data_IF_105975135627
#
_entry.id   IF_105975135627
#
_cell.length_a   1.000
_cell.length_b   1.000
_cell.length_c   1.000
_cell.angle_alpha   90.00
_cell.angle_beta   90.00
_cell.angle_gamma   90.00
#
_symmetry.space_group_name_H-M   'P 1'
#
loop_
_entity.id
_entity.type
_entity.pdbx_description
1 polymer ?
#
# COMPACT_ATOMS: atom_id res chain seq x y z
N UNK A 1 -1.62 11.35 0.67
CA UNK A 1 -1.10 12.67 -0.14
C UNK A 1 -1.56 13.59 -0.09
N UNK A 2 -1.78 15.14 0.26
CA UNK A 2 -2.09 15.88 0.54
C UNK A 2 -2.81 16.50 -0.87
N UNK A 3 -3.96 17.56 -1.27
CA UNK A 3 -3.95 17.92 -2.91
C UNK A 3 -3.45 19.01 -3.19
N UNK A 4 -2.87 19.36 -3.95
CA UNK A 4 -2.31 20.44 -4.33
C UNK A 4 -3.28 21.67 -4.56
N UNK A 5 -3.64 23.08 -3.80
CA UNK A 5 -4.39 23.29 -3.58
C UNK A 5 -4.47 24.91 -4.96
N UNK A 6 -3.20 25.12 -5.59
CA UNK A 6 -2.25 25.87 -6.14
C UNK A 6 -1.93 25.14 -7.12
N UNK A 7 -2.56 25.24 -8.46
CA UNK A 7 -2.60 24.33 -10.16
C UNK A 7 -0.92 25.50 -10.50
N UNK A 8 -0.29 26.32 -9.88
CA UNK A 8 0.12 26.73 -11.03
C UNK A 8 1.55 26.34 -10.33
N UNK A 9 1.68 25.56 -9.58
CA UNK A 9 2.94 24.89 -8.54
C UNK A 9 3.57 23.84 -9.57
N UNK A 10 2.29 23.61 -10.18
CA UNK A 10 2.71 21.99 -11.07
C UNK A 10 3.08 22.86 -12.76
N UNK A 11 2.39 23.83 -13.16
CA UNK A 11 3.05 24.52 -14.31
C UNK A 11 4.02 24.77 -14.20
N UNK A 12 4.42 26.19 -13.06
CA UNK A 12 6.04 26.21 -12.97
C UNK A 12 7.27 25.18 -12.88
N UNK A 13 6.77 23.96 -12.14
CA UNK A 13 7.18 23.17 -12.34
C UNK A 13 7.51 22.12 -13.64
N UNK A 14 6.77 21.90 -14.47
CA UNK A 14 6.79 21.78 -15.86
C UNK A 14 7.66 22.77 -16.34
N UNK A 15 7.35 24.05 -16.82
CA UNK A 15 8.02 25.03 -17.22
C UNK A 15 9.43 25.10 -16.90
N UNK A 16 10.14 25.06 -15.52
CA UNK A 16 11.27 25.02 -15.01
C UNK A 16 12.04 23.76 -15.81
N UNK A 17 11.68 22.58 -16.00
CA UNK A 17 11.82 21.48 -16.40
C UNK A 17 12.35 21.57 -18.15
N UNK A 18 11.23 22.08 -18.25
CA UNK A 18 11.32 22.70 -20.13
C UNK A 18 12.27 23.40 -20.35
N UNK A 19 12.73 24.90 -19.22
CA UNK A 19 13.75 26.42 -19.37
C UNK A 19 14.97 25.40 -18.83
N UNK A 20 15.46 24.61 -17.97
CA UNK A 20 16.20 24.20 -17.52
C UNK A 20 15.83 22.80 -16.75
N UNK A 21 16.66 21.87 -18.00
CA UNK A 21 16.33 20.32 -17.83
C UNK A 21 17.18 20.24 -16.67
N UNK A 22 16.59 18.66 -15.45
CA UNK A 22 17.57 18.21 -15.16
C UNK A 22 18.39 17.57 -15.03
N UNK A 23 19.09 17.01 -14.83
CA UNK A 23 20.58 16.41 -15.13
C UNK A 23 19.90 14.85 -15.26
N UNK A 24 20.00 14.54 -16.92
CA UNK A 24 19.74 13.24 -16.95
C UNK A 24 20.60 12.26 -17.80
N UNK A 25 20.59 10.92 -18.09
CA UNK A 25 21.33 10.09 -18.85
C UNK A 25 20.46 9.51 -19.53
N UNK A 26 20.58 9.16 -20.67
CA UNK A 26 20.44 7.66 -21.54
C UNK A 26 21.02 6.49 -21.26
N UNK A 27 20.01 5.69 -21.05
CA UNK A 27 20.46 4.13 -21.09
C UNK A 27 20.31 3.28 -21.85
N UNK A 28 20.31 2.30 -22.82
CA UNK A 28 19.31 1.04 -23.74
C UNK A 28 17.63 1.89 -23.74
N UNK A 29 17.63 3.21 -24.40
CA UNK A 29 16.67 3.78 -25.14
C UNK A 29 16.04 4.65 -23.75
N UNK A 30 16.35 4.24 -22.32
CA UNK A 30 15.48 4.81 -21.50
C UNK A 30 16.10 6.12 -20.85
N UNK A 31 15.40 7.13 -20.95
CA UNK A 31 15.95 8.41 -20.34
C UNK A 31 15.46 8.55 -18.84
N UNK A 32 17.40 8.63 -17.68
CA UNK A 32 16.77 8.50 -16.50
C UNK A 32 17.14 10.15 -15.84
N UNK A 33 16.16 10.94 -15.14
CA UNK A 33 16.45 11.70 -15.00
C UNK A 33 16.81 11.57 -13.45
N UNK A 34 17.35 13.06 -13.05
CA UNK A 34 17.60 13.40 -11.29
C UNK A 34 16.22 14.20 -10.92
N UNK A 35 16.05 14.15 -9.82
CA UNK A 35 14.86 14.43 -9.23
C UNK A 35 14.84 16.26 -9.20
N UNK A 36 14.03 16.96 -9.40
CA UNK A 36 13.84 18.67 -9.34
C UNK A 36 13.58 18.29 -7.61
N UNK A 37 13.86 19.54 -6.93
CA UNK A 37 12.87 19.92 -6.01
C UNK A 37 11.75 20.45 -6.02
N UNK A 38 10.25 19.99 -5.46
CA UNK A 38 8.80 20.55 -5.43
C UNK A 38 9.07 21.52 -5.00
N UNK A 39 8.24 22.63 -5.30
CA UNK A 39 7.97 23.50 -4.59
C UNK A 39 6.63 23.15 -3.77
N UNK A 40 6.37 23.18 -2.21
CA UNK A 40 5.53 23.22 -1.54
C UNK A 40 4.82 24.61 -1.31
N UNK A 41 3.50 24.46 -1.10
CA UNK A 41 2.81 25.46 -0.56
C UNK A 41 2.68 25.81 0.61
N UNK A 42 2.56 26.95 1.03
CA UNK A 42 2.36 26.56 2.55
C UNK A 42 1.09 26.25 3.37
N UNK A 43 0.09 26.52 2.44
CA UNK A 43 -1.38 25.53 2.66
C UNK A 43 -1.47 24.55 2.54
N UNK A 44 -1.47 23.64 3.15
CA UNK A 44 -1.93 22.21 3.25
C UNK A 44 -3.08 21.45 3.00
N UNK A 45 -3.40 21.12 1.52
CA UNK A 45 -4.88 20.62 1.18
C UNK A 45 -5.30 19.98 1.89
N UNK A 46 -6.71 19.40 1.96
CA UNK A 46 -7.43 18.26 2.07
C UNK A 46 -6.65 16.72 1.67
N UNK A 47 -6.60 15.87 2.36
CA UNK A 47 -5.92 14.24 2.07
C UNK A 47 -6.80 14.03 0.96
N UNK A 48 -5.92 13.87 -0.17
CA UNK A 48 -6.64 12.61 -0.81
C UNK A 48 -5.39 10.95 -0.77
N UNK A 49 -6.66 10.26 -1.74
CA UNK A 49 -6.29 9.29 -2.23
C UNK A 49 -4.95 9.19 -3.26
N UNK A 50 -4.48 8.51 -3.27
CA UNK A 50 -2.93 8.87 -4.48
C UNK A 50 -2.48 7.33 -4.61
N UNK A 51 -1.23 7.48 -5.46
CA UNK A 51 -0.35 6.67 -5.68
C UNK A 51 -1.07 5.12 -5.89
N UNK A 52 -1.77 5.24 -7.46
CA UNK A 52 -2.45 4.15 -7.99
C UNK A 52 -1.48 2.95 -8.11
N UNK A 53 -0.25 2.98 -7.91
CA UNK A 53 0.95 1.97 -9.25
C UNK A 53 0.29 0.74 -8.52
N UNK A 54 -0.07 0.59 -7.08
CA UNK A 54 -0.34 -0.73 -6.97
C UNK A 54 -1.92 -1.27 -6.90
N UNK A 55 -2.67 -0.08 -7.70
CA UNK A 55 -3.85 -0.50 -7.42
C UNK A 55 -4.78 -1.51 -8.85
N UNK A 56 -5.51 -1.78 -8.57
CA UNK A 56 -5.94 -3.25 -9.69
C UNK A 56 -7.67 -2.81 -9.60
N UNK A 57 -8.11 -3.45 -11.20
CA UNK A 57 -9.46 -3.16 -11.32
C UNK A 57 -10.09 -4.80 -10.46
N UNK A 58 -10.95 -4.73 -9.57
CA UNK A 58 -11.36 -5.63 -9.42
C UNK A 58 -12.85 -6.16 -10.36
N UNK A 59 -11.79 -7.50 -11.12
CA UNK A 59 -12.35 -7.76 -12.84
C UNK A 59 -11.59 -9.56 -12.03
N UNK A 60 -12.45 -10.36 -12.29
CA UNK A 60 -12.82 -11.51 -11.96
C UNK A 60 -12.13 -12.16 -10.65
N UNK A 61 -10.90 -13.42 -9.95
CA UNK A 61 -10.68 -14.15 -9.37
C UNK A 61 -9.12 -13.07 -8.67
N UNK A 62 -9.51 -12.46 -7.43
CA UNK A 62 -8.10 -11.70 -7.39
C UNK A 62 -7.19 -12.77 -5.96
N UNK A 63 -6.34 -13.62 -6.20
CA UNK A 63 -5.29 -14.21 -5.44
C UNK A 63 -3.77 -13.39 -5.14
N UNK A 64 -3.61 -12.50 -5.76
CA UNK A 64 -2.34 -11.83 -5.64
C UNK A 64 -1.87 -11.24 -4.62
N UNK A 65 -0.41 -11.33 -4.10
CA UNK A 65 -0.12 -10.67 -3.11
C UNK A 65 -0.21 -9.23 -3.03
N UNK A 66 -1.52 -8.40 -2.55
CA UNK A 66 -1.59 -7.18 -2.32
C UNK A 66 -1.33 -6.82 -0.74
N UNK A 67 -1.30 -5.77 -0.59
CA UNK A 67 -1.11 -4.97 0.83
C UNK A 67 0.39 -4.60 0.81
N UNK A 68 0.48 -3.95 1.98
CA UNK A 68 2.34 -4.07 2.47
C UNK A 68 2.06 -5.25 3.89
N UNK A 69 2.83 -5.93 4.40
CA UNK A 69 2.89 -7.32 5.30
C UNK A 69 2.04 -6.85 6.41
N UNK A 70 2.19 -5.70 7.39
CA UNK A 70 1.51 -5.49 8.55
C UNK A 70 0.20 -4.94 8.28
N UNK A 71 -0.42 -4.98 7.03
CA UNK A 71 -1.86 -3.95 6.86
C UNK A 71 -2.58 -5.32 6.02
N UNK A 72 -1.79 -6.68 5.80
CA UNK A 72 -2.93 -7.46 5.06
C UNK A 72 -4.41 -7.75 5.79
N UNK A 73 -5.19 -7.96 4.63
CA UNK A 73 -6.44 -8.36 5.15
C UNK A 73 -6.32 -10.05 5.40
N UNK A 74 -7.45 -10.71 6.36
CA UNK A 74 -7.22 -12.32 6.71
C UNK A 74 -7.18 -13.20 5.25
N UNK A 75 -8.10 -12.71 4.51
CA UNK A 75 -7.86 -13.49 3.38
C UNK A 75 -6.87 -13.35 2.51
N UNK A 76 -6.22 -12.10 2.62
CA UNK A 76 -5.06 -12.11 1.74
C UNK A 76 -3.66 -12.91 2.38
N UNK A 77 -3.63 -12.77 3.63
CA UNK A 77 -2.70 -13.86 4.30
C UNK A 77 -2.86 -15.18 4.25
N UNK A 78 -4.06 -15.80 4.13
CA UNK A 78 -4.67 -17.06 3.79
C UNK A 78 -4.54 -17.19 2.39
N UNK A 79 -4.54 -16.32 1.59
CA UNK A 79 -4.13 -16.56 0.07
C UNK A 79 -5.34 -16.90 -1.02
N UNK A 80 -6.93 -16.30 0.19
CA UNK A 80 -8.32 -16.68 -0.56
C UNK A 80 -8.52 -15.51 -1.18
N UNK A 81 -9.50 -15.69 -2.16
CA UNK A 81 -10.01 -14.87 -2.98
C UNK A 81 -10.51 -13.55 -2.27
N UNK A 82 -10.52 -12.59 -2.59
CA UNK A 82 -10.31 -10.92 -2.25
C UNK A 82 -11.19 -10.03 -2.91
N UNK A 83 -11.50 -9.16 -3.01
CA UNK A 83 -12.32 -7.69 -3.18
C UNK A 83 -12.04 -6.62 -2.39
N UNK A 84 -12.84 -4.94 -3.00
CA UNK A 84 -12.81 -3.86 -2.43
C UNK A 84 -12.31 -3.77 -1.02
N UNK A 85 -12.97 -5.02 0.27
CA UNK A 85 -12.90 -5.20 1.86
C UNK A 85 -11.32 -5.12 2.01
N UNK A 86 -10.92 -5.55 1.54
CA UNK A 86 -9.22 -5.09 1.87
C UNK A 86 -8.81 -4.15 2.43
N UNK A 87 -9.26 -2.58 1.30
CA UNK A 87 -9.01 -1.85 1.23
C UNK A 87 -10.07 -0.89 2.60
N UNK A 88 -11.19 -1.86 2.96
CA UNK A 88 -11.85 -1.33 4.60
C UNK A 88 -10.97 -2.01 5.58
N UNK A 89 -10.44 -3.33 5.25
CA UNK A 89 -9.03 -3.67 6.18
C UNK A 89 -8.08 -2.52 6.70
N UNK A 90 -7.78 -2.62 5.87
CA UNK A 90 -6.70 -1.75 5.90
C UNK A 90 -6.69 0.00 7.14
N UNK A 91 -8.22 0.66 6.46
CA UNK A 91 -8.61 1.36 7.05
C UNK A 91 -9.06 1.09 8.76
N UNK A 92 -9.43 0.25 9.05
CA UNK A 92 -8.95 -0.51 10.30
C UNK A 92 -7.77 -0.81 11.02
N UNK A 93 -7.28 -1.46 10.33
CA UNK A 93 -5.71 -2.39 10.96
C UNK A 93 -5.07 -1.23 11.06
N UNK A 94 -4.49 0.26 10.32
CA UNK A 94 -4.33 1.37 10.15
C UNK A 94 -3.77 2.06 12.08
N UNK A 95 -5.16 1.22 12.75
CA UNK A 95 -5.19 2.28 14.02
C UNK A 95 -4.88 3.38 14.15
N UNK A 96 -5.78 4.21 13.24
CA UNK A 96 -5.52 5.83 13.42
C UNK A 96 -5.76 6.46 14.58
N UNK A 97 -6.44 6.00 15.74
CA UNK A 97 -6.23 6.27 16.88
C UNK A 97 -4.96 6.29 17.93
N UNK A 98 -4.04 4.82 17.80
CA UNK A 98 -3.13 4.23 18.74
C UNK A 98 -1.56 5.28 18.34
N UNK A 99 -1.64 4.84 17.07
CA UNK A 99 -0.35 5.52 16.32
C UNK A 99 0.69 4.22 16.68
N UNK A 100 0.16 3.27 16.51
CA UNK A 100 1.07 1.92 16.76
C UNK A 100 0.21 0.79 15.69
N UNK A 101 1.12 -0.27 15.45
CA UNK A 101 1.24 -1.24 14.41
C UNK A 101 0.35 -2.18 14.60
N UNK A 102 -1.35 -2.70 14.63
CA UNK A 102 -2.30 -3.69 15.00
C UNK A 102 -1.51 -5.17 14.97
N UNK A 103 -0.67 -5.11 14.08
CA UNK A 103 -0.11 -6.40 13.62
C UNK A 103 1.68 -6.02 13.39
N UNK A 104 2.43 -6.90 13.76
CA UNK A 104 3.50 -6.76 13.41
C UNK A 104 3.55 -7.78 12.28
N UNK A 105 3.14 -9.34 12.73
CA UNK A 105 3.48 -10.49 11.67
C UNK A 105 5.25 -11.07 11.67
N UNK A 106 5.81 -10.57 12.79
CA UNK A 106 7.21 -11.17 13.17
C UNK A 106 7.44 -12.24 13.77
N UNK A 107 8.27 -13.18 13.02
CA UNK A 107 8.19 -15.09 13.21
C UNK A 107 9.06 -14.91 14.47
N UNK A 108 8.77 -15.28 15.82
CA UNK A 108 9.51 -15.46 16.78
C UNK A 108 11.06 -15.84 16.32
N UNK A 109 10.79 -17.05 15.71
CA UNK A 109 11.89 -17.81 15.32
C UNK A 109 13.20 -17.71 14.30
N UNK A 110 12.32 -16.48 13.13
CA UNK A 110 13.30 -15.71 11.95
C UNK A 110 13.74 -14.53 12.11
N UNK A 111 12.95 -13.95 13.13
CA UNK A 111 12.90 -12.40 13.27
C UNK A 111 12.37 -11.51 12.17
N UNK A 112 11.94 -12.33 11.50
CA UNK A 112 11.41 -11.71 9.67
C UNK A 112 9.56 -11.78 9.93
N UNK A 113 9.05 -11.06 8.94
CA UNK A 113 7.98 -11.01 8.67
C UNK A 113 7.23 -12.51 8.22
N UNK A 114 6.29 -13.40 8.51
CA UNK A 114 5.84 -14.42 8.11
C UNK A 114 4.58 -14.48 8.19
N UNK A 115 3.79 -15.41 7.12
CA UNK A 115 1.98 -14.70 7.40
C UNK A 115 2.02 -15.97 8.65
N UNK A 116 2.40 -16.46 8.95
CA UNK A 116 1.79 -17.65 10.16
C UNK A 116 1.81 -16.86 11.70
N UNK A 117 2.88 -15.94 11.68
CA UNK A 117 2.92 -14.92 12.73
C UNK A 117 1.79 -13.91 12.66
N UNK A 118 1.94 -13.23 11.95
CA UNK A 118 0.63 -12.34 11.14
C UNK A 118 -0.47 -13.31 11.60
N UNK A 119 -1.07 -13.98 10.98
CA UNK A 119 -2.05 -15.05 11.24
C UNK A 119 -2.34 -15.06 12.78
N UNK A 120 -0.99 -15.50 13.76
CA UNK A 120 -1.33 -15.73 14.75
C UNK A 120 -2.17 -14.83 15.66
N UNK A 121 -1.30 -13.28 15.04
CA UNK A 121 -1.54 -12.18 15.93
C UNK A 121 -3.32 -12.16 15.43
N UNK A 122 -3.45 -12.41 14.01
CA UNK A 122 -5.01 -11.99 13.92
C UNK A 122 -5.90 -12.91 14.88
N UNK A 123 -5.80 -14.10 14.87
CA UNK A 123 -6.43 -14.90 15.98
C UNK A 123 -6.13 -14.37 17.17
N UNK A 124 -5.21 -14.17 17.93
CA UNK A 124 -4.97 -13.51 19.10
C UNK A 124 -5.96 -12.23 19.89
N UNK A 125 -6.11 -11.35 18.71
CA UNK A 125 -6.98 -10.06 18.43
C UNK A 125 -8.38 -10.66 18.35
N UNK A 126 -8.86 -11.50 17.42
CA UNK A 126 -10.35 -11.58 16.67
C UNK A 126 -10.94 -12.87 16.83
N UNK A 127 -10.13 -13.77 17.63
CA UNK A 127 -10.74 -15.38 17.83
C UNK A 127 -10.06 -16.21 16.10
N UNK A 128 -10.55 -17.20 16.47
CA UNK A 128 -10.50 -18.00 15.20
C UNK A 128 -10.66 -17.42 13.97
N UNK A 129 -10.38 -18.45 12.69
CA UNK A 129 -11.13 -17.07 11.45
C UNK A 129 -12.26 -18.03 11.45
N UNK A 130 -13.26 -17.57 10.70
CA UNK A 130 -14.57 -18.16 10.08
C UNK A 130 -14.34 -19.37 9.26
N UNK A 131 -14.96 -20.42 9.46
CA UNK A 131 -15.12 -21.73 8.41
C UNK A 131 -15.11 -21.73 7.16
N UNK A 132 -16.00 -20.83 6.88
CA UNK A 132 -16.35 -20.03 5.44
C UNK A 132 -14.83 -19.24 4.49
N UNK A 133 -14.10 -18.88 5.57
CA UNK A 133 -13.33 -17.92 5.05
C UNK A 133 -11.94 -19.17 5.16
N UNK A 134 -11.81 -20.17 5.76
CA UNK A 134 -10.82 -21.68 5.68
C UNK A 134 -11.29 -22.10 4.65
N UNK A 135 -12.11 -22.60 4.39
CA UNK A 135 -12.80 -23.57 3.32
C UNK A 135 -12.66 -22.69 1.88
N UNK A 136 -12.50 -21.39 1.91
CA UNK A 136 -12.02 -20.70 0.47
C UNK A 136 -10.51 -20.19 0.72
N UNK A 137 -9.73 -20.79 1.53
CA UNK A 137 -8.59 -21.05 1.23
C UNK A 137 -8.13 -22.50 -0.02
N UNK A 138 -6.68 -22.00 -0.22
CA UNK A 138 -5.92 -23.15 -1.04
C UNK A 138 -5.84 -24.40 -0.10
N UNK A 139 -6.78 -25.68 -1.02
CA UNK A 139 -6.13 -26.88 0.07
C UNK A 139 -4.97 -26.97 -0.01
N UNK A 140 -4.51 -27.52 1.22
CA UNK A 140 -3.40 -27.59 1.81
C UNK A 140 -2.65 -28.78 0.60
N UNK A 141 -1.05 -28.08 -0.11
CA UNK A 141 -0.55 -28.99 -0.72
C UNK A 141 0.67 -28.99 -0.26
#
# INVERSE_FOLDING_TARGET
>A
MFRITDPSILTGFAEQELQDPCPRKELEGITIYTSRAFKFSDKVGPVVLCDFGAAVFVEGENIACVQPQVYRAPEVVLKCHWNHKIDIWKLGAWNLFEGDLLFHGIDPQHLEYRRRAHLAELIGLLGPPPEDLIARGPAQQ
#
